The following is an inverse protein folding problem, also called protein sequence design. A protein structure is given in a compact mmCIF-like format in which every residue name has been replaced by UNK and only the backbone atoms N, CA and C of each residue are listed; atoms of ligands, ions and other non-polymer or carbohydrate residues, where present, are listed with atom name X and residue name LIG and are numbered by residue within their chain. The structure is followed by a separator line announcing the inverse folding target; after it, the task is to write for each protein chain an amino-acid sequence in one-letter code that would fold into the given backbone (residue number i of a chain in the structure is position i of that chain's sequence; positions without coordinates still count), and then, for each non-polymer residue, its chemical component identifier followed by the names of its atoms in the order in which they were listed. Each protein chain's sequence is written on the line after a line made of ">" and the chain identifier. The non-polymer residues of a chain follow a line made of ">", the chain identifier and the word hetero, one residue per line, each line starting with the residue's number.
data_IF_987030743041
#
_entry.id   IF_987030743041
#
_cell.length_a   1.000
_cell.length_b   1.000
_cell.length_c   1.000
_cell.angle_alpha   90.00
_cell.angle_beta   90.00
_cell.angle_gamma   90.00
#
_symmetry.space_group_name_H-M   'P 1'
#
loop_
_entity.id
_entity.type
_entity.pdbx_description
1 polymer ?
#
# COMPACT_ATOMS: atom_id res chain seq x y z
N UNK A 1 -7.12 -8.70 -23.29
CA UNK A 1 -6.48 -7.47 -22.67
C UNK A 1 -6.83 -7.71 -21.25
N UNK A 2 -5.89 -7.27 -20.16
CA UNK A 2 -6.55 -6.75 -18.95
C UNK A 2 -6.85 -5.88 -19.03
N UNK A 3 -7.84 -5.14 -18.21
CA UNK A 3 -9.13 -3.91 -18.09
C UNK A 3 -7.48 -3.02 -17.47
N UNK A 4 -7.48 -1.63 -18.31
CA UNK A 4 -6.57 -0.43 -17.92
C UNK A 4 -7.40 -0.32 -16.57
N UNK A 5 -6.61 -0.19 -15.47
CA UNK A 5 -6.73 0.59 -14.24
C UNK A 5 -6.65 1.57 -14.23
N UNK A 6 -7.89 2.56 -13.95
CA UNK A 6 -7.50 4.24 -13.79
C UNK A 6 -6.66 4.44 -13.05
N UNK A 7 -6.07 5.56 -12.80
CA UNK A 7 -5.08 6.56 -11.49
C UNK A 7 -6.01 6.24 -10.86
N UNK A 8 -7.52 6.71 -10.79
CA UNK A 8 -8.24 6.98 -9.25
C UNK A 8 -8.25 5.70 -8.70
N UNK A 9 -8.62 4.72 -9.76
CA UNK A 9 -9.22 3.25 -9.04
C UNK A 9 -7.72 2.18 -8.04
N UNK A 10 -6.42 2.88 -9.01
CA UNK A 10 -5.23 2.58 -8.17
C UNK A 10 -5.24 3.29 -6.87
N UNK A 11 -5.17 4.70 -6.50
CA UNK A 11 -5.09 4.74 -5.07
C UNK A 11 -6.27 4.55 -4.23
N UNK A 12 -7.35 3.83 -4.87
CA UNK A 12 -8.37 3.25 -3.63
C UNK A 12 -8.17 2.28 -3.22
N UNK A 13 -7.75 1.44 -4.58
CA UNK A 13 -6.94 -0.01 -4.38
C UNK A 13 -5.38 0.08 -3.45
N UNK A 14 -4.43 1.15 -3.17
CA UNK A 14 -3.49 1.37 -2.82
C UNK A 14 -3.88 1.32 -1.52
N UNK A 15 -4.89 2.16 -1.06
CA UNK A 15 -5.12 2.29 0.38
C UNK A 15 -5.75 1.37 1.28
N UNK A 16 -6.81 0.48 0.59
CA UNK A 16 -7.89 -0.58 0.79
C UNK A 16 -6.27 -1.93 0.88
N UNK A 17 -5.27 -1.84 0.16
CA UNK A 17 -3.98 -2.74 0.49
C UNK A 17 -3.01 -2.36 1.84
N UNK A 18 -3.58 -1.15 2.15
CA UNK A 18 -2.75 -0.55 3.11
C UNK A 18 -3.51 -1.33 4.55
N UNK A 19 -5.10 -0.71 4.24
CA UNK A 19 -5.93 -1.02 5.57
C UNK A 19 -5.99 -2.66 5.70
N UNK A 20 -5.97 -3.21 4.38
CA UNK A 20 -5.64 -5.13 4.52
C UNK A 20 -4.33 -5.14 5.70
N UNK A 21 -3.63 -4.39 5.74
CA UNK A 21 -2.31 -4.66 6.13
C UNK A 21 -2.20 -4.32 7.77
N UNK A 22 -3.15 -3.39 8.12
CA UNK A 22 -3.39 -3.20 9.67
C UNK A 22 -4.28 -4.04 10.04
N UNK A 23 -5.46 -4.77 9.09
CA UNK A 23 -6.17 -5.79 9.68
C UNK A 23 -5.50 -6.94 9.50
N UNK A 24 -4.29 -7.35 9.06
CA UNK A 24 -3.88 -8.60 8.93
C UNK A 24 -3.80 -9.22 10.16
N UNK A 25 -4.71 -10.68 10.46
CA UNK A 25 -4.40 -11.29 11.42
C UNK A 25 -3.26 -11.60 11.92
N UNK A 26 -2.80 -11.26 13.15
CA UNK A 26 -1.74 -11.68 14.19
C UNK A 26 -1.68 -13.36 14.56
N UNK A 27 -0.72 -14.12 13.87
CA UNK A 27 -0.79 -15.41 14.20
C UNK A 27 -1.10 -15.60 15.84
N UNK A 28 -1.80 -16.88 16.09
CA UNK A 28 -1.26 -17.52 17.61
C UNK A 28 -0.13 -17.72 17.74
N UNK A 29 0.82 -18.69 16.97
CA UNK A 29 1.95 -19.18 16.96
C UNK A 29 3.13 -17.90 16.83
N UNK A 30 3.51 -17.30 17.10
CA UNK A 30 4.83 -16.51 17.13
C UNK A 30 4.69 -15.23 16.78
N UNK A 31 3.17 -14.38 17.21
CA UNK A 31 2.50 -13.46 17.11
C UNK A 31 3.43 -12.23 15.94
N UNK A 32 3.31 -11.35 16.74
CA UNK A 32 4.22 -9.71 15.36
C UNK A 32 5.70 -10.23 15.01
N UNK A 33 6.30 -11.40 15.71
CA UNK A 33 7.32 -11.64 15.27
C UNK A 33 7.43 -13.19 14.19
N UNK A 34 6.20 -13.62 14.03
CA UNK A 34 6.50 -14.60 12.80
C UNK A 34 6.75 -14.17 11.47
N UNK A 35 7.47 -14.92 10.79
CA UNK A 35 8.02 -14.56 9.44
C UNK A 35 7.41 -14.15 8.38
N UNK A 36 5.80 -15.45 8.57
CA UNK A 36 5.14 -15.29 8.09
C UNK A 36 4.00 -14.21 7.77
N UNK A 37 3.72 -13.57 8.97
CA UNK A 37 3.53 -12.37 9.15
C UNK A 37 3.70 -11.18 8.60
N UNK A 38 4.61 -11.07 8.97
CA UNK A 38 6.13 -9.70 8.64
C UNK A 38 5.63 -9.71 6.84
N UNK A 39 6.04 -10.89 6.58
CA UNK A 39 6.40 -10.93 5.05
C UNK A 39 5.02 -10.55 4.38
N UNK A 40 3.74 -11.07 4.99
CA UNK A 40 2.67 -10.98 4.22
C UNK A 40 2.19 -9.45 4.74
N UNK A 41 2.76 -8.69 5.69
CA UNK A 41 2.00 -7.54 5.63
C UNK A 41 3.28 -6.32 5.02
N UNK A 42 4.24 -6.54 4.73
CA UNK A 42 5.32 -5.86 4.07
C UNK A 42 4.78 -6.11 2.36
N UNK A 43 4.82 -7.28 2.14
CA UNK A 43 3.93 -7.28 0.94
C UNK A 43 2.88 -6.49 0.37
N UNK A 44 1.49 -6.40 1.23
CA UNK A 44 0.58 -5.61 1.51
C UNK A 44 1.39 -3.77 0.74
N UNK A 45 1.77 -3.70 1.79
CA UNK A 45 2.62 -2.53 1.55
C UNK A 45 3.49 -1.95 0.35
N UNK A 46 4.36 -3.18 -0.09
CA UNK A 46 4.83 -2.91 -1.56
C UNK A 46 4.00 -2.75 -2.37
N UNK A 47 2.78 -4.01 -2.32
CA UNK A 47 2.06 -3.90 -3.44
C UNK A 47 1.50 -2.30 -3.46
N UNK A 48 0.72 -1.68 -2.28
CA UNK A 48 0.36 -0.46 -2.52
C UNK A 48 1.11 0.77 -3.46
N UNK A 49 2.44 0.68 -3.07
CA UNK A 49 3.27 1.36 -3.18
C UNK A 49 3.75 1.37 -5.30
N UNK A 50 3.41 -0.06 -5.36
CA UNK A 50 3.71 -0.09 -6.72
C UNK A 50 2.68 0.18 -7.53
N UNK A 51 1.61 -0.13 -7.08
CA UNK A 51 -0.09 0.30 -8.12
C UNK A 51 -0.05 1.83 -8.34
N UNK A 52 0.48 2.75 -7.33
CA UNK A 52 0.75 4.16 -7.38
C UNK A 52 2.07 4.74 -7.48
N UNK A 53 3.30 4.19 -7.78
CA UNK A 53 4.84 4.66 -7.91
C UNK A 53 4.46 5.17 -9.19
N UNK A 54 3.70 4.55 -10.60
CA UNK A 54 3.93 5.65 -11.72
C UNK A 54 3.04 6.44 -12.35
N UNK A 55 2.04 6.91 -11.09
CA UNK A 55 1.13 7.89 -11.48
C UNK A 55 1.93 8.96 -11.97
N UNK A 56 2.69 9.75 -10.68
CA UNK A 56 3.25 11.17 -11.31
C UNK A 56 3.80 11.26 -12.24
N UNK A 57 4.74 9.72 -13.36
CA UNK A 57 5.45 10.21 -14.36
C UNK A 57 4.49 9.56 -15.58
N UNK A 58 2.99 9.79 -15.31
CA UNK A 58 1.56 9.80 -16.68
C UNK A 58 1.51 11.31 -17.04
N UNK A 59 1.34 11.46 -18.01
CA UNK A 59 1.05 12.92 -18.63
C UNK A 59 -0.10 13.09 -18.01
N UNK A 60 -0.40 14.26 -18.02
CA UNK A 60 -1.61 15.02 -17.57
C UNK A 60 -2.45 14.87 -16.40
N UNK A 61 -1.41 14.40 -14.96
CA UNK A 61 -1.70 14.15 -13.74
C UNK A 61 -1.63 15.82 -13.29
N UNK A 62 -2.71 15.59 -12.71
CA UNK A 62 -2.84 16.81 -11.72
C UNK A 62 -1.52 16.59 -10.37
N UNK A 63 -1.49 18.20 -9.87
CA UNK A 63 -1.02 18.08 -8.63
C UNK A 63 -1.47 17.71 -7.08
N UNK A 64 -2.90 17.72 -7.47
CA UNK A 64 -3.16 17.06 -5.89
C UNK A 64 -3.19 15.94 -6.48
N UNK A 65 -3.03 14.73 -7.08
CA UNK A 65 -2.73 13.73 -7.66
C UNK A 65 -1.82 12.92 -7.24
N UNK A 66 -0.64 13.55 -7.28
CA UNK A 66 0.73 13.76 -7.11
C UNK A 66 0.82 13.72 -5.61
N UNK A 67 -0.01 14.75 -5.00
CA UNK A 67 0.10 14.89 -3.67
C UNK A 67 -0.54 13.41 -2.79
N UNK A 68 -1.78 13.38 -3.18
CA UNK A 68 -2.76 11.98 -2.86
C UNK A 68 -1.64 10.62 -2.79
N UNK A 69 -0.99 10.05 -4.38
CA UNK A 69 0.59 9.66 -4.12
C UNK A 69 1.12 9.81 -3.04
N UNK A 70 1.89 10.75 -2.96
CA UNK A 70 2.50 11.16 -1.91
C UNK A 70 1.89 10.68 -0.20
N UNK A 71 1.09 11.03 0.00
CA UNK A 71 0.13 10.52 1.07
C UNK A 71 0.31 9.07 1.08
N UNK A 72 0.03 8.39 -0.07
CA UNK A 72 -0.03 6.72 -0.15
C UNK A 72 1.41 6.24 0.40
N UNK A 73 2.45 6.66 0.17
CA UNK A 73 3.54 6.28 0.58
C UNK A 73 4.05 6.63 1.85
N UNK A 74 3.54 7.78 2.42
CA UNK A 74 3.82 7.98 3.98
C UNK A 74 2.83 6.59 4.63
N UNK A 75 1.37 6.49 4.28
CA UNK A 75 0.58 6.10 5.06
C UNK A 75 1.05 4.33 4.94
N UNK A 76 1.69 4.12 3.98
CA UNK A 76 2.21 2.44 3.66
C UNK A 76 3.75 2.89 4.91
N UNK A 77 4.25 3.81 5.07
CA UNK A 77 5.66 4.05 5.79
C UNK A 77 5.30 3.80 7.49
N UNK A 78 4.45 4.71 7.43
CA UNK A 78 3.80 4.62 8.50
C UNK A 78 2.71 3.43 9.50
N UNK A 79 2.00 2.28 8.56
CA UNK A 79 1.50 1.36 8.60
C UNK A 79 2.72 0.57 8.82
N UNK A 80 3.75 0.32 8.24
CA UNK A 80 5.07 -0.10 8.57
C UNK A 80 5.45 -0.53 9.56
N UNK A 81 5.70 0.99 10.31
CA UNK A 81 6.11 1.08 11.54
C UNK A 81 5.18 0.77 12.67
N UNK A 82 4.21 1.24 12.70
CA UNK A 82 2.75 0.49 13.45
C UNK A 82 2.62 -0.56 13.93
N UNK A 83 2.73 -1.72 12.83
CA UNK A 83 2.86 -2.59 12.77
C UNK A 83 3.91 -3.88 12.97
N UNK A 84 5.04 -3.17 12.74
CA UNK A 84 6.26 -4.22 12.40
C UNK A 84 7.01 -3.98 13.36
N UNK A 85 7.50 -2.73 13.77
CA UNK A 85 8.61 -1.70 14.75
C UNK A 85 7.98 -1.52 16.10
#
# INVERSE_FOLDING_TARGET
>A
MSKLIPAAERIVRARALIQKAREYPVPAEGGRADFSYIAHVKDFLRQARDLVKFIPMTAGVSVEMKEEVKKIFQEAEQADREILH
#
